data_IF_444803192809
#
_entry.id   IF_444803192809
#
_cell.length_a   1.000
_cell.length_b   1.000
_cell.length_c   1.000
_cell.angle_alpha   90.00
_cell.angle_beta   90.00
_cell.angle_gamma   90.00
#
_symmetry.space_group_name_H-M   'P 1'
#
loop_
_entity.id
_entity.type
_entity.pdbx_description
1 polymer ?
#
# COMPACT_ATOMS: atom_id res chain seq x y z
N UNK A 1 5.87 16.73 -47.02
CA UNK A 1 5.56 15.97 -46.63
C UNK A 1 6.46 14.49 -46.67
N UNK A 2 7.45 14.41 -46.40
CA UNK A 2 8.34 13.37 -46.07
C UNK A 2 9.04 13.87 -44.75
N UNK A 3 8.89 14.79 -44.17
CA UNK A 3 9.54 15.08 -42.50
C UNK A 3 8.45 14.88 -41.84
N UNK A 4 7.38 14.35 -42.00
CA UNK A 4 6.21 14.66 -40.81
C UNK A 4 5.39 12.73 -41.14
N UNK A 5 6.41 12.08 -41.70
CA UNK A 5 5.97 10.49 -41.45
C UNK A 5 7.09 9.98 -40.98
N UNK A 6 8.31 10.69 -40.74
CA UNK A 6 9.51 10.12 -39.65
C UNK A 6 9.36 11.00 -37.91
N UNK A 7 8.45 11.73 -37.65
CA UNK A 7 8.31 11.84 -36.64
C UNK A 7 6.86 10.71 -36.29
N UNK A 8 6.36 9.77 -36.67
CA UNK A 8 5.51 8.85 -36.29
C UNK A 8 6.26 7.24 -35.81
N UNK A 9 7.21 7.31 -36.07
CA UNK A 9 7.82 6.15 -36.62
C UNK A 9 8.99 5.80 -35.47
N UNK A 10 9.38 7.00 -34.40
CA UNK A 10 10.12 6.68 -33.58
C UNK A 10 9.50 6.81 -31.54
N UNK A 11 8.06 6.59 -31.87
CA UNK A 11 7.73 6.01 -30.74
C UNK A 11 7.45 4.38 -31.16
N UNK A 12 8.37 4.14 -30.29
CA UNK A 12 8.19 2.54 -30.14
C UNK A 12 7.52 2.55 -29.16
N UNK A 13 6.30 2.20 -29.03
CA UNK A 13 5.50 2.13 -27.78
C UNK A 13 6.55 0.73 -27.31
N UNK A 14 7.14 1.20 -25.77
CA UNK A 14 7.68 0.06 -24.76
C UNK A 14 6.84 -0.81 -24.26
N UNK A 15 7.41 -2.11 -24.25
CA UNK A 15 6.66 -3.14 -23.90
C UNK A 15 7.05 -2.91 -22.57
N UNK A 16 5.70 -3.73 -21.90
CA UNK A 16 5.48 -3.92 -20.04
C UNK A 16 6.72 -4.07 -19.74
N UNK A 17 7.49 -5.25 -20.19
CA UNK A 17 8.92 -5.85 -19.85
C UNK A 17 9.57 -4.80 -19.92
N UNK A 18 9.92 -4.12 -20.64
CA UNK A 18 10.89 -2.98 -20.91
C UNK A 18 10.90 -1.67 -20.41
N UNK A 19 9.07 -1.62 -20.02
CA UNK A 19 8.55 -0.18 -18.71
C UNK A 19 9.50 -1.04 -17.66
N UNK A 20 8.88 -1.68 -16.73
CA UNK A 20 9.35 -2.46 -15.86
C UNK A 20 10.82 -2.61 -15.52
N UNK A 21 11.92 -3.30 -16.79
CA UNK A 21 13.16 -3.00 -16.24
C UNK A 21 13.84 -1.60 -16.23
N UNK A 22 13.50 -0.62 -16.82
CA UNK A 22 13.29 0.85 -16.56
C UNK A 22 13.41 1.51 -15.49
N UNK A 23 12.26 0.87 -14.81
CA UNK A 23 11.83 1.39 -13.60
C UNK A 23 12.93 0.91 -13.23
N UNK A 24 13.00 -0.59 -12.87
CA UNK A 24 14.42 -1.32 -11.93
C UNK A 24 15.51 -0.20 -11.83
N UNK A 25 15.90 -0.32 -13.35
CA UNK A 25 17.14 0.22 -13.98
C UNK A 25 17.39 1.64 -12.77
N UNK A 26 15.98 2.64 -13.05
CA UNK A 26 16.11 3.78 -12.42
C UNK A 26 15.78 3.75 -10.77
N UNK A 27 15.49 3.28 -10.66
CA UNK A 27 14.96 2.72 -9.04
C UNK A 27 16.51 2.58 -8.22
N UNK A 28 17.46 2.00 -8.72
CA UNK A 28 19.02 1.05 -8.63
C UNK A 28 19.67 2.26 -9.03
N UNK A 29 19.43 2.69 -9.74
CA UNK A 29 20.29 4.28 -10.35
C UNK A 29 20.02 5.60 -9.05
N UNK A 30 19.14 5.50 -8.18
CA UNK A 30 18.20 6.47 -7.74
C UNK A 30 18.83 5.76 -5.89
N UNK A 31 19.25 4.60 -6.23
CA UNK A 31 19.61 4.14 -4.71
C UNK A 31 21.27 4.55 -4.76
N UNK A 32 22.01 4.16 -6.12
CA UNK A 32 23.30 4.80 -6.02
C UNK A 32 23.95 6.51 -5.89
N UNK A 33 22.54 7.03 -6.52
CA UNK A 33 22.81 8.31 -6.12
C UNK A 33 22.65 8.59 -4.75
N UNK A 34 21.79 8.50 -3.99
CA UNK A 34 21.47 8.56 -2.63
C UNK A 34 23.08 8.07 -1.76
N UNK A 35 23.38 7.02 -2.24
CA UNK A 35 24.78 5.99 -1.67
C UNK A 35 25.72 7.26 -1.68
N UNK A 36 26.20 7.64 -2.83
CA UNK A 36 26.73 8.67 -3.19
C UNK A 36 26.57 9.63 -2.31
N UNK A 37 25.65 10.24 -2.35
CA UNK A 37 25.33 11.91 -1.66
C UNK A 37 25.57 11.35 0.00
N UNK A 38 25.28 10.46 0.79
CA UNK A 38 25.65 10.00 1.53
C UNK A 38 27.08 10.11 2.12
N UNK A 39 28.39 9.14 0.90
CA UNK A 39 29.05 8.93 1.39
C UNK A 39 30.24 9.87 1.23
N UNK A 40 29.24 11.25 0.47
CA UNK A 40 30.20 12.76 0.27
C UNK A 40 29.94 13.56 1.20
N UNK A 41 28.48 13.76 1.68
CA UNK A 41 28.39 13.74 2.79
C UNK A 41 29.55 13.88 4.17
N UNK A 42 29.54 12.10 3.88
CA UNK A 42 30.11 12.18 5.24
C UNK A 42 31.91 12.40 5.19
N UNK A 43 31.97 12.07 3.97
CA UNK A 43 33.51 12.82 3.40
C UNK A 43 33.89 14.09 4.01
N UNK A 44 32.89 15.06 3.42
CA UNK A 44 32.93 16.43 3.61
C UNK A 44 33.27 16.75 5.19
N UNK A 45 31.99 16.07 5.46
CA UNK A 45 31.63 16.52 7.42
C UNK A 45 33.23 15.90 8.06
N UNK A 46 33.78 14.75 7.70
CA UNK A 46 35.35 14.05 8.25
C UNK A 46 36.28 15.19 8.07
N UNK A 47 36.42 15.59 6.29
CA UNK A 47 37.56 16.58 6.11
C UNK A 47 37.30 17.34 7.23
N UNK A 48 36.46 18.52 7.33
CA UNK A 48 36.12 19.52 8.46
C UNK A 48 36.48 19.39 9.63
N UNK A 49 36.07 18.09 10.02
CA UNK A 49 36.32 17.57 11.44
C UNK A 49 38.11 17.59 11.64
N UNK A 50 38.69 17.23 10.92
CA UNK A 50 40.02 17.11 10.63
C UNK A 50 40.98 18.09 10.53
N UNK A 51 39.96 19.27 9.63
CA UNK A 51 41.05 20.74 9.46
C UNK A 51 40.97 21.56 10.51
N UNK A 52 39.67 21.05 11.49
CA UNK A 52 39.39 22.05 12.84
C UNK A 52 40.64 21.41 13.92
N UNK A 53 40.87 20.31 13.96
CA UNK A 53 41.69 19.23 14.85
C UNK A 53 43.08 20.29 14.49
N UNK A 54 43.28 20.28 13.10
CA UNK A 54 44.56 20.73 12.52
C UNK A 54 44.80 22.11 12.87
N UNK A 55 44.27 22.86 12.90
CA UNK A 55 44.01 24.69 12.92
C UNK A 55 43.92 24.16 14.71
N UNK A 56 43.13 23.79 15.73
CA UNK A 56 43.47 23.58 17.16
C UNK A 56 44.78 23.31 17.95
N UNK A 57 45.48 22.38 16.87
CA UNK A 57 46.90 21.92 17.27
C UNK A 57 47.62 23.02 16.96
N UNK A 58 47.77 23.62 15.63
CA UNK A 58 48.39 24.60 15.38
C UNK A 58 48.23 25.76 16.55
N UNK A 59 47.10 26.27 16.85
CA UNK A 59 46.64 27.66 17.32
C UNK A 59 47.46 27.17 18.82
N UNK A 60 47.18 25.85 19.61
CA UNK A 60 47.84 25.27 20.94
C UNK A 60 49.24 25.70 21.07
N UNK A 61 49.82 24.90 19.74
CA UNK A 61 51.25 25.07 19.76
C UNK A 61 51.93 26.64 19.36
N UNK A 62 51.09 27.37 18.98
CA UNK A 62 51.59 28.80 19.00
C UNK A 62 51.58 29.66 20.58
N UNK A 63 50.15 29.37 21.13
CA UNK A 63 50.01 30.20 22.32
C UNK A 63 51.05 29.75 23.24
N UNK A 64 51.53 28.22 23.12
CA UNK A 64 53.13 28.08 24.10
C UNK A 64 54.44 29.10 23.65
N UNK A 65 54.05 29.86 22.61
CA UNK A 65 55.15 30.50 22.26
C UNK A 65 55.23 32.24 22.41
N UNK A 66 54.02 32.59 23.06
CA UNK A 66 53.61 33.87 22.56
C UNK A 66 53.96 34.58 24.27
N UNK A 67 54.96 35.78 24.41
CA UNK A 67 54.81 36.72 25.78
C UNK A 67 53.71 36.68 26.35
N UNK A 68 53.78 36.61 27.81
CA UNK A 68 52.88 36.60 28.90
C UNK A 68 52.19 38.01 28.80
N UNK A 69 52.16 39.22 27.88
CA UNK A 69 51.77 40.48 27.83
C UNK A 69 50.73 40.88 27.24
N UNK A 70 50.22 39.74 26.26
CA UNK A 70 49.04 39.34 25.45
C UNK A 70 48.14 38.58 25.91
N UNK A 71 47.23 38.72 27.04
CA UNK A 71 46.73 38.26 28.36
C UNK A 71 45.27 38.03 27.41
N UNK A 72 44.57 38.70 26.80
CA UNK A 72 43.30 39.11 26.54
C UNK A 72 43.27 37.97 25.46
N UNK A 73 44.00 38.04 24.62
CA UNK A 73 43.73 37.33 23.53
C UNK A 73 44.53 36.12 23.78
N UNK A 74 44.93 35.31 24.74
CA UNK A 74 45.58 34.37 25.34
C UNK A 74 43.99 33.01 25.85
N UNK A 75 43.26 34.28 26.24
CA UNK A 75 41.83 33.72 27.21
C UNK A 75 40.77 33.56 26.48
N UNK A 76 40.94 34.64 25.16
CA UNK A 76 39.87 34.02 24.28
C UNK A 76 40.70 33.03 23.52
N UNK A 77 41.56 32.91 23.02
CA UNK A 77 42.05 32.03 21.85
C UNK A 77 41.78 30.44 23.05
N UNK A 78 42.26 30.29 24.23
CA UNK A 78 41.69 29.13 24.89
C UNK A 78 40.20 29.08 25.42
N UNK A 79 39.16 29.64 25.42
CA UNK A 79 38.02 29.90 25.26
C UNK A 79 37.45 29.16 24.13
N UNK A 80 37.89 29.75 22.99
CA UNK A 80 37.62 28.56 21.66
C UNK A 80 38.31 27.10 21.23
N UNK A 81 39.20 26.53 21.95
CA UNK A 81 39.67 25.39 21.94
C UNK A 81 38.84 24.61 22.92
N UNK A 82 38.13 25.26 23.97
CA UNK A 82 37.00 24.22 25.16
C UNK A 82 35.90 24.44 24.13
N UNK A 83 35.38 25.49 23.18
CA UNK A 83 34.57 25.29 22.60
C UNK A 83 34.56 24.47 21.23
N UNK A 84 35.93 24.47 20.54
CA UNK A 84 36.16 23.70 19.69
C UNK A 84 35.88 22.10 20.64
N UNK A 85 36.27 21.86 21.48
CA UNK A 85 36.50 20.76 22.15
C UNK A 85 34.89 19.89 22.30
N UNK A 86 34.36 21.08 23.13
CA UNK A 86 32.77 20.69 23.13
C UNK A 86 32.16 20.25 22.17
N UNK A 87 32.67 21.07 20.68
CA UNK A 87 31.67 20.83 19.22
C UNK A 87 32.15 19.63 18.83
N UNK A 88 33.53 19.15 19.06
CA UNK A 88 34.06 17.97 18.80
C UNK A 88 33.06 16.91 19.33
N UNK A 89 32.93 17.16 20.83
CA UNK A 89 32.30 15.58 21.69
C UNK A 89 30.60 15.47 21.45
N UNK A 90 30.61 16.37 20.83
CA UNK A 90 28.47 16.58 20.24
C UNK A 90 28.83 15.95 18.97
N UNK A 91 29.70 16.73 17.95
CA UNK A 91 29.24 15.93 16.83
C UNK A 91 29.87 14.30 16.72
N UNK A 92 30.42 14.22 17.89
CA UNK A 92 30.80 12.39 17.82
C UNK A 92 29.85 11.90 18.50
N UNK A 93 29.06 12.15 19.01
CA UNK A 93 27.76 11.91 20.00
C UNK A 93 26.88 11.96 18.79
N UNK A 94 26.59 12.31 18.05
CA UNK A 94 25.78 12.74 16.70
C UNK A 94 25.95 11.25 15.56
N UNK A 95 27.18 11.42 15.70
CA UNK A 95 27.55 10.08 14.52
C UNK A 95 27.52 8.76 14.79
N UNK A 96 27.62 8.68 16.69
CA UNK A 96 27.44 7.06 17.40
C UNK A 96 25.65 6.98 17.38
N UNK A 97 24.78 8.41 17.41
CA UNK A 97 23.08 8.04 17.11
C UNK A 97 22.85 7.93 15.78
N UNK A 98 23.45 8.77 14.76
CA UNK A 98 22.92 8.34 13.36
C UNK A 98 23.32 6.87 13.01
N UNK A 99 24.74 6.18 13.59
CA UNK A 99 25.13 4.96 13.01
C UNK A 99 24.06 3.76 13.81
N UNK A 100 23.62 4.13 15.35
CA UNK A 100 22.35 3.28 15.71
C UNK A 100 21.25 3.53 15.41
N UNK A 101 20.85 4.21 14.48
CA UNK A 101 19.63 4.68 13.23
C UNK A 101 19.46 3.73 12.46
N UNK A 102 20.26 3.86 12.21
CA UNK A 102 20.68 3.23 10.95
C UNK A 102 20.77 1.75 11.21
N UNK A 103 21.84 1.40 11.73
CA UNK A 103 21.64 -0.12 12.46
C UNK A 103 19.60 -0.95 12.81
N UNK A 104 19.51 -0.04 13.25
CA UNK A 104 18.03 -0.24 13.61
C UNK A 104 16.64 -0.45 12.67
N UNK A 105 16.90 0.25 12.02
CA UNK A 105 16.60 0.59 10.42
C UNK A 105 16.67 -0.57 9.26
N UNK A 106 18.31 -1.20 9.60
CA UNK A 106 18.50 -2.37 8.81
C UNK A 106 18.00 -3.56 9.53
N UNK A 107 18.28 -3.53 10.83
CA UNK A 107 17.05 -4.77 11.11
C UNK A 107 15.70 -4.39 11.17
N UNK A 108 14.85 -3.62 11.53
CA UNK A 108 13.54 -3.72 11.10
C UNK A 108 13.18 -3.73 9.81
N UNK A 109 13.98 -3.05 8.89
CA UNK A 109 13.11 -3.22 7.49
C UNK A 109 12.93 -4.73 6.76
N UNK A 110 13.83 -5.83 6.80
CA UNK A 110 13.52 -7.09 6.53
C UNK A 110 12.98 -7.42 7.12
N UNK A 111 12.59 -7.39 8.12
CA UNK A 111 11.07 -8.35 9.32
C UNK A 111 9.96 -7.70 8.95
N UNK A 112 9.98 -6.40 8.63
CA UNK A 112 8.03 -5.98 8.07
C UNK A 112 8.02 -6.04 6.78
N UNK A 113 9.19 -6.53 5.70
CA UNK A 113 9.18 -6.77 4.54
C UNK A 113 8.51 -8.49 4.54
N UNK A 114 9.30 -9.30 5.09
CA UNK A 114 8.77 -10.68 5.44
C UNK A 114 7.45 -11.11 5.95
N UNK A 115 6.78 -10.00 7.10
CA UNK A 115 5.37 -9.93 7.93
C UNK A 115 4.22 -9.36 6.51
N UNK A 116 5.23 -8.35 5.79
CA UNK A 116 4.07 -7.93 4.90
C UNK A 116 4.07 -9.20 4.01
N UNK A 117 4.70 -9.26 2.95
CA UNK A 117 4.67 -10.85 2.19
C UNK A 117 3.87 -11.67 2.61
N UNK A 118 4.15 -12.06 3.86
CA UNK A 118 3.76 -13.49 4.54
C UNK A 118 2.16 -13.08 4.68
N UNK A 119 1.73 -12.35 5.68
CA UNK A 119 0.06 -12.10 5.60
C UNK A 119 -0.47 -11.87 4.15
N UNK A 120 0.46 -11.13 3.08
CA UNK A 120 -0.35 -11.00 1.33
C UNK A 120 -0.50 -12.41 0.88
N UNK A 121 0.38 -13.13 1.19
CA UNK A 121 0.06 -14.63 1.07
C UNK A 121 -0.86 -15.12 1.76
N UNK A 122 -1.54 -15.30 2.67
CA UNK A 122 -2.46 -15.65 4.01
C UNK A 122 -3.80 -15.21 3.48
N UNK A 123 -3.88 -13.54 2.76
CA UNK A 123 -4.99 -12.87 2.47
C UNK A 123 -5.21 -14.12 0.93
N UNK A 124 -4.37 -13.99 0.18
CA UNK A 124 -4.58 -14.79 -1.30
C UNK A 124 -5.01 -15.96 -1.25
N UNK A 125 -4.28 -17.04 -0.21
CA UNK A 125 -4.88 -18.24 0.33
C UNK A 125 -6.75 -18.34 0.99
N UNK A 126 -6.72 -17.59 1.71
CA UNK A 126 -7.83 -17.34 2.22
C UNK A 126 -8.87 -17.04 0.97
N UNK A 127 -8.70 -16.01 0.95
CA UNK A 127 -9.77 -15.33 -0.62
C UNK A 127 -9.56 -16.59 -1.83
N UNK A 128 -8.85 -17.60 -2.03
CA UNK A 128 -8.78 -18.57 -3.15
C UNK A 128 -10.13 -19.53 -2.64
N UNK A 129 -9.59 -19.88 -1.13
CA UNK A 129 -10.60 -20.89 -0.41
C UNK A 129 -11.66 -20.46 -0.12
N UNK A 130 -12.25 -19.29 0.20
CA UNK A 130 -13.56 -18.83 0.20
C UNK A 130 -14.41 -18.98 -1.08
N UNK A 131 -13.61 -18.51 -2.15
CA UNK A 131 -13.89 -18.99 -3.56
C UNK A 131 -14.27 -20.39 -4.11
N UNK A 132 -13.36 -20.82 -3.83
CA UNK A 132 -13.76 -22.38 -3.71
C UNK A 132 -14.74 -22.98 -3.25
N UNK A 133 -14.96 -22.55 -1.72
CA UNK A 133 -16.17 -22.66 -0.89
C UNK A 133 -17.24 -22.37 -1.14
N UNK A 134 -17.03 -21.18 -2.16
CA UNK A 134 -18.68 -20.64 -2.79
C UNK A 134 -18.85 -21.27 -4.38
N UNK A 135 -17.95 -21.96 -5.14
CA UNK A 135 -18.44 -22.86 -6.05
C UNK A 135 -18.71 -23.96 -5.72
N UNK A 136 -17.92 -24.92 -4.82
CA UNK A 136 -18.73 -26.15 -4.39
C UNK A 136 -19.92 -26.14 -4.11
N UNK A 137 -20.59 -25.02 -3.12
CA UNK A 137 -21.83 -24.75 -2.53
C UNK A 137 -22.18 -24.60 -3.74
N UNK A 138 -22.63 -23.85 -4.79
CA UNK A 138 -23.39 -23.60 -5.88
C UNK A 138 -23.43 -24.49 -6.64
N UNK A 139 -22.32 -25.45 -7.15
CA UNK A 139 -22.14 -26.74 -7.74
C UNK A 139 -22.99 -28.06 -6.85
N UNK A 140 -23.24 -28.11 -5.81
CA UNK A 140 -23.66 -28.29 -4.81
C UNK A 140 -24.91 -29.28 -5.50
N UNK A 141 -25.38 -30.77 -5.28
CA UNK A 141 -26.20 -31.59 -5.57
C UNK A 141 -27.78 -31.17 -5.17
N UNK A 142 -27.21 -30.91 -3.77
CA UNK A 142 -28.19 -30.65 -2.99
C UNK A 142 -28.94 -29.38 -3.30
N UNK A 143 -28.31 -28.41 -3.46
CA UNK A 143 -28.70 -27.04 -3.76
C UNK A 143 -29.27 -26.56 -5.24
N UNK A 144 -28.54 -27.80 -5.99
CA UNK A 144 -29.52 -27.86 -7.37
C UNK A 144 -30.86 -28.58 -7.26
N UNK A 145 -31.02 -29.62 -6.23
CA UNK A 145 -31.77 -30.14 -5.84
C UNK A 145 -33.17 -29.47 -5.73
N UNK A 146 -32.67 -28.36 -4.37
CA UNK A 146 -33.49 -27.72 -4.11
C UNK A 146 -34.10 -26.72 -4.80
N UNK A 147 -33.22 -26.38 -5.78
CA UNK A 147 -33.82 -24.90 -6.61
C UNK A 147 -34.57 -25.79 -7.65
N UNK A 148 -34.51 -26.93 -7.97
CA UNK A 148 -35.54 -27.95 -8.78
C UNK A 148 -36.62 -27.96 -8.50
N UNK A 149 -36.91 -28.62 -7.01
CA UNK A 149 -38.04 -28.76 -6.31
C UNK A 149 -38.56 -27.41 -6.25
N UNK A 150 -38.15 -26.45 -5.35
CA UNK A 150 -38.72 -25.27 -5.55
C UNK A 150 -39.66 -24.54 -6.82
N UNK A 151 -39.29 -24.93 -8.29
CA UNK A 151 -39.10 -24.63 -9.41
C UNK A 151 -40.56 -25.48 -9.84
N UNK A 152 -40.62 -26.52 -9.31
CA UNK A 152 -41.83 -27.89 -10.04
C UNK A 152 -42.97 -26.80 -8.74
N UNK A 153 -42.53 -26.41 -7.62
CA UNK A 153 -43.69 -26.36 -6.25
C UNK A 153 -44.39 -25.01 -7.05
N UNK A 154 -43.30 -23.75 -7.64
CA UNK A 154 -44.09 -22.61 -7.95
C UNK A 154 -44.90 -22.97 -9.22
N UNK A 155 -44.56 -23.60 -10.50
CA UNK A 155 -45.37 -24.38 -11.37
C UNK A 155 -46.62 -24.90 -11.14
N UNK A 156 -46.66 -26.20 -9.84
CA UNK A 156 -47.49 -26.69 -9.69
C UNK A 156 -48.85 -25.70 -8.73
N UNK A 157 -48.50 -24.81 -8.59
CA UNK A 157 -48.82 -23.64 -7.83
C UNK A 157 -49.76 -22.91 -8.27
N UNK A 158 -49.03 -22.61 -9.49
CA UNK A 158 -49.54 -21.57 -10.78
C UNK A 158 -50.55 -22.27 -11.65
N UNK A 159 -50.52 -23.50 -11.92
CA UNK A 159 -51.40 -24.16 -12.23
C UNK A 159 -52.74 -24.47 -11.48
N UNK A 160 -52.34 -24.75 -10.22
CA UNK A 160 -53.64 -24.56 -9.48
C UNK A 160 -54.02 -23.27 -9.18
N UNK A 161 -53.40 -22.22 -9.09
CA UNK A 161 -54.23 -21.02 -9.53
C UNK A 161 -54.36 -20.82 -10.74
N UNK A 162 -53.93 -20.87 -11.74
CA UNK A 162 -55.09 -20.80 -12.95
C UNK A 162 -56.43 -21.70 -12.69
N UNK A 163 -56.45 -22.45 -12.14
CA UNK A 163 -57.76 -23.48 -12.28
C UNK A 163 -58.55 -22.71 -11.79
N UNK A 164 -58.34 -22.10 -10.14
CA UNK A 164 -59.39 -21.84 -9.53
C UNK A 164 -59.44 -20.32 -9.93
N UNK A 165 -58.63 -19.62 -10.52
CA UNK A 165 -59.62 -17.96 -11.22
C UNK A 165 -60.65 -18.52 -12.37
N UNK A 166 -59.91 -19.87 -13.32
CA UNK A 166 -60.93 -20.28 -14.59
C UNK A 166 -62.12 -20.79 -13.98
N UNK A 167 -62.44 -21.20 -12.92
CA UNK A 167 -63.51 -21.66 -12.06
C UNK A 167 -64.47 -20.86 -11.57
N UNK A 168 -63.80 -19.80 -10.79
CA UNK A 168 -64.15 -18.43 -10.30
C UNK A 168 -64.83 -17.78 -11.67
N UNK A 169 -64.26 -17.46 -12.80
CA UNK A 169 -64.79 -16.68 -13.90
C UNK A 169 -65.50 -17.66 -14.74
N UNK A 170 -65.80 -18.56 -14.85
CA UNK A 170 -66.33 -19.85 -15.54
C UNK A 170 -67.87 -19.99 -14.70
N UNK A 171 -68.12 -19.77 -12.81
CA UNK A 171 -69.09 -19.88 -12.43
C UNK A 171 -70.32 -18.85 -12.83
N UNK A 172 -70.14 -17.89 -13.20
CA UNK A 172 -70.23 -16.63 -12.87
C UNK A 172 -71.71 -15.86 -12.10
N UNK A 173 -70.54 -16.87 -10.96
CA UNK A 173 -70.92 -15.83 -9.54
C UNK A 173 -70.40 -14.49 -8.74
N UNK A 174 -70.98 -13.70 -8.97
CA UNK A 174 -70.99 -12.00 -8.51
C UNK A 174 -70.05 -12.14 -7.38
N UNK A 175 -68.76 -12.37 -7.58
CA UNK A 175 -67.74 -12.58 -6.31
C UNK A 175 -67.30 -10.73 -6.15
N UNK A 176 -67.68 -10.06 -6.98
CA UNK A 176 -67.02 -8.88 -6.53
C UNK A 176 -68.18 -7.92 -5.64
N UNK A 177 -69.27 -8.57 -5.50
CA UNK A 177 -70.45 -8.19 -4.17
C UNK A 177 -69.81 -8.48 -3.12
N UNK A 178 -69.64 -9.71 -3.10
CA UNK A 178 -69.07 -10.28 -1.64
C UNK A 178 -67.35 -9.94 -1.40
N UNK A 179 -67.62 -9.27 0.08
CA UNK A 179 -66.05 -8.61 0.15
C UNK A 179 -64.94 -9.89 0.37
N UNK A 180 -65.43 -10.87 0.89
CA UNK A 180 -64.34 -11.96 1.53
C UNK A 180 -64.07 -12.64 0.22
N UNK A 181 -64.88 -13.33 -1.24
CA UNK A 181 -64.31 -13.27 -2.17
C UNK A 181 -63.76 -13.24 -3.47
N UNK A 182 -64.31 -11.42 -2.94
CA UNK A 182 -63.04 -10.34 -4.09
C UNK A 182 -61.86 -10.26 -3.41
N UNK A 183 -61.64 -10.43 -1.72
CA UNK A 183 -60.15 -10.63 -1.30
C UNK A 183 -59.38 -11.65 -1.79
N UNK A 184 -60.12 -13.34 -1.48
CA UNK A 184 -59.26 -14.04 -2.54
C UNK A 184 -59.40 -13.88 -3.79
N UNK A 185 -59.96 -13.39 -4.91
CA UNK A 185 -59.82 -13.39 -6.18
C UNK A 185 -58.82 -12.59 -6.48
N UNK A 186 -58.37 -11.21 -5.43
CA UNK A 186 -57.42 -10.31 -5.30
C UNK A 186 -55.86 -11.02 -4.85
N UNK A 187 -55.88 -11.87 -4.26
CA UNK A 187 -54.79 -12.54 -3.87
C UNK A 187 -53.98 -13.30 -4.90
N UNK A 188 -55.08 -14.58 -5.51
CA UNK A 188 -55.21 -15.19 -7.03
C UNK A 188 -54.42 -14.86 -7.88
N UNK A 189 -54.30 -13.59 -7.75
CA UNK A 189 -54.05 -12.56 -9.52
C UNK A 189 -52.52 -12.51 -8.94
N UNK A 190 -52.11 -12.06 -7.48
CA UNK A 190 -50.58 -12.08 -7.10
C UNK A 190 -49.77 -13.39 -7.80
N UNK A 191 -49.14 -13.42 -8.82
CA UNK A 191 -48.33 -14.71 -9.62
C UNK A 191 -47.32 -14.28 -8.72
N UNK A 192 -46.72 -15.72 -8.10
CA UNK A 192 -45.34 -16.25 -7.43
C UNK A 192 -44.38 -15.62 -8.81
N UNK A 193 -43.98 -14.82 -9.20
CA UNK A 193 -42.71 -14.11 -9.73
C UNK A 193 -41.37 -14.35 -9.01
N UNK A 194 -40.50 -15.09 -9.75
CA UNK A 194 -39.23 -14.93 -9.52
C UNK A 194 -38.47 -13.40 -9.18
N UNK A 195 -37.63 -13.32 -7.84
CA UNK A 195 -36.88 -12.62 -7.70
C UNK A 195 -35.39 -13.87 -7.65
#
# INVERSE_FOLDING_TARGET
MYMVYLSIYLDEEKTPEQIMQEEQIKAKIEGLENEVEEAKTAFEMKNLALDRMQLSAALKNNLEKIDTKTSLLMDDMKHVLELNKLIMTSQQESWDLEEKLLDIRKKRLPELKQASESKLLEIQTEKNKQKDDLDNMENSDKIKAIRQNLQREIQITTVIQNVFQNLLLGSKANWAENPALKKTVLQLEKNLTMI
#
